data_IF_632457977297
#
_entry.id   IF_632457977297
#
_cell.length_a   1.000
_cell.length_b   1.000
_cell.length_c   1.000
_cell.angle_alpha   90.00
_cell.angle_beta   90.00
_cell.angle_gamma   90.00
#
_symmetry.space_group_name_H-M   'P 1'
#
loop_
_entity.id
_entity.type
_entity.pdbx_description
1 polymer ?
#
# COMPACT_ATOMS: atom_id res chain seq x y z
N UNK A 1 -3.39 73.58 28.55
CA UNK A 1 -4.21 72.48 27.91
C UNK A 1 -2.60 71.97 27.36
N UNK A 2 -2.66 70.22 28.17
CA UNK A 2 -1.80 69.10 27.61
C UNK A 2 -2.23 67.97 27.03
N UNK A 3 -2.23 68.17 25.37
CA UNK A 3 -2.23 67.40 24.43
C UNK A 3 -1.34 65.75 24.90
N UNK A 4 -2.34 64.75 25.22
CA UNK A 4 -2.38 63.56 25.16
C UNK A 4 -1.96 62.88 23.79
N UNK A 5 -1.16 62.47 23.54
CA UNK A 5 -0.45 61.57 22.78
C UNK A 5 -0.57 60.18 22.72
N UNK A 6 -1.72 59.84 22.34
CA UNK A 6 -2.21 58.26 22.10
C UNK A 6 -1.34 57.46 21.09
N UNK A 7 -0.65 56.56 21.44
CA UNK A 7 0.33 55.85 20.51
C UNK A 7 -0.41 54.59 20.60
N UNK A 8 -0.74 54.14 19.59
CA UNK A 8 -1.78 52.78 18.96
C UNK A 8 -0.27 51.97 18.61
N UNK A 9 -0.04 51.22 19.39
CA UNK A 9 0.54 50.33 18.71
C UNK A 9 0.39 49.37 17.80
N UNK A 10 -0.05 49.45 16.78
CA UNK A 10 -0.20 47.74 15.68
C UNK A 10 0.96 46.32 16.09
N UNK A 11 0.23 45.55 16.47
CA UNK A 11 0.86 44.33 16.54
C UNK A 11 0.40 43.62 15.36
N UNK A 12 1.59 43.53 14.42
CA UNK A 12 0.91 42.95 13.29
C UNK A 12 1.34 41.58 13.83
N UNK A 13 -0.05 40.91 13.90
CA UNK A 13 0.21 39.40 13.96
C UNK A 13 0.47 38.54 12.61
N UNK A 14 1.48 38.52 12.21
CA UNK A 14 1.91 37.60 10.73
C UNK A 14 1.74 36.00 11.57
N UNK A 15 0.29 35.86 11.06
CA UNK A 15 -0.05 34.09 11.34
C UNK A 15 1.27 33.24 10.01
N UNK A 16 2.15 32.93 10.86
CA UNK A 16 3.34 32.37 10.43
C UNK A 16 1.99 30.81 9.71
N UNK A 17 1.60 30.87 8.48
CA UNK A 17 1.11 29.83 8.08
C UNK A 17 2.23 28.68 7.88
N UNK A 18 2.04 27.45 8.66
CA UNK A 18 2.68 26.55 8.37
C UNK A 18 2.71 25.85 7.36
N UNK A 19 3.90 26.35 6.07
CA UNK A 19 4.08 25.69 4.88
C UNK A 19 4.11 24.23 4.82
N UNK A 20 3.49 23.26 4.14
CA UNK A 20 3.82 21.91 4.05
C UNK A 20 5.04 21.60 3.16
N UNK A 21 5.55 20.72 4.26
CA UNK A 21 7.17 20.44 3.71
C UNK A 21 7.20 19.35 2.93
N UNK A 22 8.06 19.75 1.81
CA UNK A 22 8.04 18.32 0.76
C UNK A 22 9.46 18.46 -0.06
N UNK A 23 9.91 17.14 0.14
CA UNK A 23 11.20 16.50 -0.42
C UNK A 23 11.25 15.71 -1.30
N UNK A 24 11.83 16.43 -2.56
CA UNK A 24 11.66 15.58 -3.50
C UNK A 24 12.61 14.20 -3.68
N UNK A 25 12.53 13.22 -4.27
CA UNK A 25 13.54 12.57 -4.60
C UNK A 25 13.34 11.62 -5.84
N UNK A 26 14.52 12.01 -6.61
CA UNK A 26 15.14 11.52 -7.83
C UNK A 26 16.21 10.58 -7.83
N UNK A 27 15.86 9.45 -7.98
CA UNK A 27 16.72 8.19 -8.64
C UNK A 27 18.15 8.59 -9.39
N UNK A 28 17.71 9.12 -10.46
CA UNK A 28 18.54 9.50 -11.20
C UNK A 28 19.38 10.94 -11.21
N UNK A 29 19.14 11.63 -10.50
CA UNK A 29 19.59 13.03 -10.74
C UNK A 29 19.27 13.59 -9.54
N UNK A 30 19.29 12.71 -8.49
CA UNK A 30 19.41 13.53 -6.73
C UNK A 30 20.31 13.00 -6.47
N UNK A 31 20.92 13.95 -5.16
CA UNK A 31 21.89 13.46 -4.25
C UNK A 31 21.53 13.67 -2.74
N UNK A 32 21.57 12.82 -1.67
CA UNK A 32 21.04 13.13 -0.81
C UNK A 32 22.16 14.31 0.35
N UNK A 33 22.88 14.45 0.03
CA UNK A 33 24.16 16.04 0.22
C UNK A 33 22.99 16.91 0.16
N UNK A 34 21.98 16.68 -1.01
CA UNK A 34 21.23 17.93 -0.96
C UNK A 34 20.12 18.40 -0.51
N UNK A 35 19.18 19.45 -0.54
CA UNK A 35 18.23 19.88 0.62
C UNK A 35 17.00 19.25 0.75
N UNK A 36 16.86 18.34 -0.87
CA UNK A 36 15.26 17.33 -1.09
C UNK A 36 14.58 18.67 -1.46
N UNK A 37 14.57 19.73 -2.00
CA UNK A 37 13.81 20.28 -2.98
C UNK A 37 13.63 20.29 -4.10
N UNK A 38 12.54 20.40 -4.93
CA UNK A 38 12.56 20.37 -6.49
C UNK A 38 13.96 20.60 -7.62
N UNK A 39 14.71 21.80 -7.22
CA UNK A 39 15.33 22.27 -7.84
C UNK A 39 16.57 20.66 -8.07
N UNK A 40 16.71 20.40 -6.27
CA UNK A 40 18.44 19.59 -6.00
C UNK A 40 17.37 18.78 -4.71
N UNK A 41 17.12 17.32 -5.89
CA UNK A 41 15.87 16.96 -5.25
C UNK A 41 17.47 15.51 -4.35
N UNK A 42 16.82 14.88 -3.56
CA UNK A 42 17.28 13.70 -2.56
C UNK A 42 17.54 12.32 -3.66
N UNK A 43 18.61 11.19 -3.50
CA UNK A 43 18.67 10.04 -4.56
C UNK A 43 18.21 9.05 -3.63
N UNK A 44 17.92 9.09 -2.38
CA UNK A 44 17.21 7.92 -1.56
C UNK A 44 16.03 8.14 -1.09
N UNK A 45 15.23 7.14 -1.14
CA UNK A 45 13.73 7.30 -0.49
C UNK A 45 14.42 6.97 1.32
N UNK A 46 15.67 6.44 1.88
CA UNK A 46 15.74 5.75 3.08
C UNK A 46 16.70 7.18 3.53
N UNK A 47 16.78 8.28 2.67
CA UNK A 47 17.58 9.57 3.31
C UNK A 47 16.33 10.56 3.44
N UNK A 48 15.05 10.54 2.88
CA UNK A 48 14.30 11.07 2.63
C UNK A 48 13.07 10.83 3.81
N UNK A 49 13.29 9.51 4.04
CA UNK A 49 12.85 8.60 5.51
C UNK A 49 13.42 9.66 6.68
N UNK A 50 14.71 9.13 6.69
CA UNK A 50 15.89 9.65 8.01
C UNK A 50 15.20 11.30 8.52
N UNK A 51 15.65 12.25 7.07
CA UNK A 51 14.84 13.77 7.22
C UNK A 51 13.33 13.59 8.16
N UNK A 52 12.37 13.22 7.78
CA UNK A 52 10.86 12.90 7.97
C UNK A 52 11.04 12.32 10.09
N UNK A 53 12.03 11.52 9.69
CA UNK A 53 12.37 10.66 11.09
C UNK A 53 12.73 11.77 12.02
N UNK A 54 13.45 12.58 12.19
CA UNK A 54 13.74 13.93 12.80
C UNK A 54 13.58 15.02 12.71
N UNK A 55 12.44 15.08 11.85
CA UNK A 55 12.12 16.67 12.01
C UNK A 55 10.93 16.78 13.41
N UNK A 56 10.56 18.23 12.88
CA UNK A 56 9.49 18.68 14.12
C UNK A 56 8.45 18.75 13.06
N UNK A 57 7.31 18.26 13.48
CA UNK A 57 5.84 17.70 12.14
C UNK A 57 5.41 19.41 12.49
N UNK A 58 5.45 20.31 11.95
CA UNK A 58 4.60 21.72 12.07
C UNK A 58 3.03 21.51 11.19
N UNK A 59 3.95 20.69 9.96
CA UNK A 59 2.35 20.78 8.65
C UNK A 59 2.58 18.91 8.23
N UNK A 60 1.49 18.58 7.58
CA UNK A 60 1.87 17.97 6.58
C UNK A 60 3.20 17.80 5.35
N UNK A 61 3.98 16.85 5.60
CA UNK A 61 5.40 16.15 4.82
C UNK A 61 5.56 15.18 3.50
N UNK A 62 5.13 16.03 2.43
CA UNK A 62 4.92 15.26 1.59
C UNK A 62 6.59 14.73 1.10
N UNK A 63 6.67 13.29 0.72
CA UNK A 63 7.86 13.25 -0.11
C UNK A 63 7.19 12.78 -1.49
N UNK A 64 8.19 13.59 -2.45
CA UNK A 64 7.69 13.38 -3.79
C UNK A 64 8.59 12.86 -4.93
N UNK A 65 7.97 11.22 -5.20
CA UNK A 65 9.10 10.70 -6.04
C UNK A 65 8.83 10.90 -7.45
N UNK A 66 10.04 11.05 -8.17
CA UNK A 66 9.98 11.27 -9.35
C UNK A 66 10.10 10.01 -10.02
N UNK A 67 9.74 9.58 -11.41
CA UNK A 67 9.62 8.65 -12.20
C UNK A 67 11.08 8.32 -12.38
N UNK A 68 11.55 7.09 -12.59
CA UNK A 68 12.80 6.60 -12.08
C UNK A 68 12.70 4.90 -11.55
N UNK A 69 13.70 4.33 -11.24
CA UNK A 69 14.18 3.05 -10.30
C UNK A 69 14.48 3.36 -9.20
N UNK A 70 13.73 3.02 -8.30
CA UNK A 70 14.40 3.30 -6.70
C UNK A 70 15.06 1.75 -6.09
N UNK A 71 16.04 1.20 -6.07
CA UNK A 71 16.48 0.34 -5.53
C UNK A 71 16.97 -0.05 -4.38
N UNK A 72 15.83 -0.47 -2.92
CA UNK A 72 15.77 -0.76 -1.74
C UNK A 72 17.23 -1.72 -1.17
N UNK A 73 18.26 -1.22 -0.90
CA UNK A 73 19.51 -1.50 -0.45
C UNK A 73 19.17 -1.49 1.36
N UNK A 74 18.19 -1.09 1.65
CA UNK A 74 17.77 -1.11 3.36
C UNK A 74 16.47 -0.66 3.65
N UNK A 75 15.86 -1.56 4.75
CA UNK A 75 14.35 -1.57 5.13
C UNK A 75 14.40 0.21 5.14
N UNK A 76 13.64 0.89 4.77
CA UNK A 76 12.92 2.09 5.04
C UNK A 76 12.06 2.66 5.76
N UNK A 77 12.44 2.66 7.07
CA UNK A 77 11.70 2.88 8.44
C UNK A 77 11.12 4.10 8.50
N UNK A 78 9.70 4.46 8.41
CA UNK A 78 9.02 5.54 8.82
C UNK A 78 8.20 5.44 10.44
N UNK A 79 9.07 6.15 11.13
CA UNK A 79 8.53 6.02 12.93
C UNK A 79 8.88 7.66 13.18
N UNK A 80 8.20 8.79 12.99
CA UNK A 80 7.78 9.87 13.20
C UNK A 80 6.44 9.54 13.70
N UNK A 81 6.23 9.39 15.21
CA UNK A 81 4.96 10.01 15.71
C UNK A 81 4.26 11.28 15.96
N UNK A 82 4.95 12.38 15.40
CA UNK A 82 4.57 13.34 15.20
C UNK A 82 3.44 13.95 14.34
N UNK A 83 2.93 12.90 13.77
CA UNK A 83 2.25 13.16 12.77
C UNK A 83 0.31 12.89 13.07
N UNK A 84 -0.73 13.76 12.85
CA UNK A 84 -1.85 13.40 13.15
C UNK A 84 -3.18 13.82 11.81
N UNK A 85 -3.81 13.60 12.34
CA UNK A 85 -5.25 13.42 11.61
C UNK A 85 -5.04 15.04 10.68
N UNK A 86 -4.89 16.15 11.18
CA UNK A 86 -4.60 17.30 10.40
C UNK A 86 -2.70 17.43 9.76
N UNK A 87 -2.26 16.77 10.39
CA UNK A 87 -0.37 16.96 9.93
C UNK A 87 0.02 14.98 9.32
N UNK A 88 -0.21 15.22 8.22
CA UNK A 88 -0.14 14.00 7.96
C UNK A 88 1.12 13.60 6.73
N UNK A 89 1.71 12.09 6.77
CA UNK A 89 3.26 11.94 5.94
C UNK A 89 2.52 11.00 4.48
N UNK A 90 2.63 12.13 3.70
CA UNK A 90 2.16 11.34 2.42
C UNK A 90 3.26 11.03 1.35
N UNK A 91 3.76 9.58 1.15
CA UNK A 91 4.18 9.39 0.36
C UNK A 91 3.85 9.15 -1.18
N UNK A 92 4.76 9.51 -2.25
CA UNK A 92 3.98 9.69 -3.33
C UNK A 92 4.65 9.85 -4.56
N UNK A 93 4.17 9.58 -5.92
CA UNK A 93 4.47 9.85 -7.08
C UNK A 93 4.55 11.42 -7.40
N UNK A 94 5.36 11.69 -8.19
CA UNK A 94 4.97 13.11 -8.74
C UNK A 94 3.94 13.45 -9.50
N UNK A 95 3.47 12.45 -10.66
CA UNK A 95 2.67 12.60 -11.42
C UNK A 95 1.94 11.20 -10.96
N UNK A 96 0.83 11.33 -11.03
CA UNK A 96 -0.63 10.34 -10.20
C UNK A 96 -1.64 9.74 -10.96
N UNK A 97 -2.01 8.55 -11.28
CA UNK A 97 -2.94 8.19 -12.25
C UNK A 97 -4.08 8.93 -12.93
N UNK A 98 -4.71 9.47 -11.88
CA UNK A 98 -5.37 10.49 -12.61
C UNK A 98 -5.06 12.00 -13.26
N UNK A 99 -3.93 11.96 -13.26
CA UNK A 99 -3.11 13.49 -14.31
C UNK A 99 -2.96 12.94 -15.47
N UNK A 100 -3.79 14.15 -16.53
CA UNK A 100 -3.82 14.22 -17.75
C UNK A 100 -2.86 13.45 -18.49
N UNK A 101 -1.51 13.50 -18.02
CA UNK A 101 0.03 13.30 -18.93
C UNK A 101 0.42 11.83 -17.67
N UNK A 102 -0.51 11.17 -17.21
CA UNK A 102 -0.05 9.83 -16.83
C UNK A 102 0.24 9.02 -18.03
N UNK A 103 1.46 7.86 -17.98
CA UNK A 103 1.28 6.84 -18.20
C UNK A 103 1.70 5.74 -17.57
N UNK A 104 2.18 4.43 -17.12
CA UNK A 104 2.97 3.61 -16.49
C UNK A 104 4.60 3.88 -16.37
N UNK A 105 5.03 4.82 -17.21
CA UNK A 105 6.23 4.64 -16.60
C UNK A 105 6.64 5.71 -16.07
N UNK A 106 5.75 7.05 -15.53
CA UNK A 106 5.89 7.80 -14.60
C UNK A 106 5.65 7.03 -13.15
N UNK A 107 5.13 5.68 -12.90
CA UNK A 107 5.39 5.67 -11.81
C UNK A 107 6.68 5.54 -10.95
N UNK A 108 7.11 5.47 -9.65
CA UNK A 108 8.18 5.24 -9.79
C UNK A 108 8.38 3.84 -9.16
N UNK A 109 9.74 2.87 -9.64
CA UNK A 109 9.43 1.71 -9.40
C UNK A 109 9.77 1.57 -8.40
N UNK A 110 9.48 1.13 -7.34
CA UNK A 110 10.19 0.39 -5.77
C UNK A 110 10.69 -1.15 -6.00
N UNK A 111 12.18 -1.52 -6.13
CA UNK A 111 12.29 -2.98 -6.09
C UNK A 111 13.27 -2.67 -4.79
N UNK A 112 13.64 -4.46 -4.69
CA UNK A 112 14.83 -4.41 -3.43
C UNK A 112 16.05 -5.09 -3.58
N UNK A 113 16.62 -4.71 -3.34
CA UNK A 113 18.19 -5.63 -2.95
C UNK A 113 18.59 -5.76 -1.65
N UNK A 114 17.07 -5.41 -0.68
CA UNK A 114 17.66 -5.45 0.65
C UNK A 114 18.28 -7.09 0.96
N UNK A 115 19.69 -6.88 1.90
CA UNK A 115 19.93 -8.39 2.06
C UNK A 115 18.69 -8.83 3.10
N UNK A 116 18.62 -10.39 3.06
CA UNK A 116 17.35 -11.15 3.61
C UNK A 116 17.70 -11.47 4.92
N UNK A 117 17.23 -11.20 5.88
CA UNK A 117 17.46 -11.39 7.34
C UNK A 117 16.73 -12.96 7.93
N UNK A 118 17.71 -14.04 7.99
CA UNK A 118 17.03 -15.11 8.77
C UNK A 118 16.12 -15.27 9.73
N UNK A 119 14.93 -15.43 9.54
CA UNK A 119 14.20 -15.64 10.69
C UNK A 119 14.23 -17.12 10.91
N UNK A 120 13.82 -17.53 12.58
CA UNK A 120 13.99 -18.48 13.31
C UNK A 120 13.17 -19.13 12.28
N UNK A 121 13.33 -20.56 12.11
CA UNK A 121 12.10 -21.80 11.15
C UNK A 121 11.53 -21.39 10.44
N UNK A 122 11.80 -20.27 9.52
CA UNK A 122 10.52 -19.72 8.84
C UNK A 122 11.23 -19.01 7.31
N UNK A 123 12.80 -19.20 7.14
CA UNK A 123 13.83 -18.32 5.77
C UNK A 123 14.12 -17.55 5.77
N UNK A 124 13.74 -16.80 5.09
CA UNK A 124 14.18 -15.56 5.25
C UNK A 124 13.88 -14.13 4.73
N UNK A 125 14.15 -13.25 5.23
CA UNK A 125 12.61 -11.63 5.34
C UNK A 125 13.66 -10.54 4.89
N UNK A 126 12.91 -9.46 4.13
CA UNK A 126 13.31 -8.66 3.63
C UNK A 126 11.82 -7.50 3.51
N UNK A 127 12.21 -6.77 4.31
CA UNK A 127 10.70 -5.28 4.34
C UNK A 127 11.16 -4.32 3.76
N UNK A 128 10.61 -3.87 2.79
CA UNK A 128 10.86 -2.72 2.09
C UNK A 128 10.11 -1.37 2.64
N UNK A 129 9.12 -0.97 3.13
CA UNK A 129 8.55 0.19 4.04
C UNK A 129 8.61 -0.69 5.16
N UNK A 130 8.93 -0.15 6.05
CA UNK A 130 8.65 -0.34 7.45
C UNK A 130 8.16 1.32 8.03
N UNK A 131 6.56 0.97 8.89
CA UNK A 131 5.86 1.98 9.03
C UNK A 131 5.61 1.31 10.68
N UNK A 132 6.11 2.26 11.08
CA UNK A 132 6.01 2.69 12.45
C UNK A 132 5.39 4.21 13.23
N UNK A 133 4.24 4.36 12.27
CA UNK A 133 3.64 5.90 12.81
C UNK A 133 2.27 5.65 12.28
N UNK A 134 1.34 6.50 12.77
CA UNK A 134 -0.13 7.10 12.36
C UNK A 134 0.23 7.77 11.66
N UNK A 135 -1.16 8.26 10.11
CA UNK A 135 -1.64 9.65 9.92
C UNK A 135 -0.91 9.17 8.26
N UNK A 136 -0.25 8.02 7.63
CA UNK A 136 0.46 7.71 6.46
C UNK A 136 -0.32 7.72 5.31
N UNK A 137 -0.07 7.85 4.16
CA UNK A 137 -0.86 8.10 2.50
C UNK A 137 0.91 7.61 2.10
N UNK A 138 0.38 6.57 1.13
CA UNK A 138 1.47 6.32 0.00
C UNK A 138 0.89 6.06 -1.15
N UNK A 139 0.91 6.72 -2.11
CA UNK A 139 0.43 6.78 -2.98
C UNK A 139 0.97 6.60 -4.42
N UNK A 140 0.87 6.30 -5.70
CA UNK A 140 1.15 5.80 -7.21
C UNK A 140 2.19 5.80 -7.35
N UNK A 141 2.75 4.69 -6.53
CA UNK A 141 4.03 3.74 -6.45
C UNK A 141 3.84 2.56 -7.05
N UNK A 142 4.75 2.15 -8.32
CA UNK A 142 4.84 0.43 -8.47
C UNK A 142 5.70 -0.42 -7.69
N UNK A 143 5.21 -1.21 -7.24
CA UNK A 143 6.38 -2.22 -5.91
C UNK A 143 6.48 -3.17 -6.94
N UNK A 144 7.66 -4.05 -7.16
CA UNK A 144 8.27 -5.12 -7.36
C UNK A 144 8.75 -5.94 -6.33
N UNK A 145 8.30 -7.61 -7.09
CA UNK A 145 9.16 -8.46 -5.93
C UNK A 145 11.17 -8.42 -5.52
N UNK A 146 11.38 -8.84 -4.93
CA UNK A 146 12.64 -9.49 -4.44
C UNK A 146 13.15 -10.50 -5.02
N UNK A 147 14.36 -10.44 -5.86
CA UNK A 147 15.22 -11.57 -6.80
C UNK A 147 15.54 -12.09 -5.67
N UNK A 148 15.14 -13.35 -6.08
CA UNK A 148 15.05 -14.85 -5.44
C UNK A 148 14.15 -15.89 -6.02
N UNK A 149 14.68 -16.99 -5.16
CA UNK A 149 13.47 -18.41 -5.44
C UNK A 149 12.32 -18.04 -4.20
N UNK A 150 11.03 -18.56 -4.94
CA UNK A 150 10.33 -18.29 -3.71
C UNK A 150 10.42 -19.68 -3.07
N UNK A 151 10.65 -20.73 -3.57
CA UNK A 151 10.96 -22.23 -2.86
C UNK A 151 11.90 -22.70 -2.99
N UNK A 152 13.45 -23.25 -2.28
CA UNK A 152 14.75 -23.78 -2.37
C UNK A 152 13.30 -25.30 -1.79
N UNK A 153 13.98 -26.61 -2.82
CA UNK A 153 13.94 -27.67 -1.67
C UNK A 153 12.15 -27.69 -1.23
N UNK A 154 11.55 -27.30 -1.81
CA UNK A 154 9.95 -27.18 -0.95
C UNK A 154 9.82 -26.37 0.61
N UNK A 155 11.03 -25.72 0.42
CA UNK A 155 11.00 -24.60 1.64
C UNK A 155 10.72 -23.22 0.92
N UNK A 156 9.67 -22.86 1.64
CA UNK A 156 10.23 -21.22 1.50
C UNK A 156 11.45 -20.67 1.94
N UNK A 157 11.75 -19.73 0.56
CA UNK A 157 13.34 -19.70 1.13
C UNK A 157 13.58 -17.86 1.61
N UNK A 158 12.55 -17.12 0.82
CA UNK A 158 12.62 -15.96 0.92
C UNK A 158 11.22 -15.25 0.89
N UNK A 159 10.91 -14.17 1.52
CA UNK A 159 10.17 -13.46 2.14
C UNK A 159 10.24 -12.25 1.92
N UNK A 160 9.89 -11.27 0.94
CA UNK A 160 9.62 -10.03 0.96
C UNK A 160 8.12 -9.44 1.24
N UNK A 161 8.11 -8.38 1.96
CA UNK A 161 7.20 -7.30 2.20
C UNK A 161 7.25 -5.99 1.66
N UNK A 162 6.59 -5.83 0.41
CA UNK A 162 6.74 -4.42 -0.23
C UNK A 162 6.17 -3.02 1.39
N UNK A 163 5.12 -3.00 1.98
CA UNK A 163 4.70 -2.05 3.05
C UNK A 163 4.17 -3.08 3.98
N UNK A 164 5.14 -2.95 5.09
CA UNK A 164 4.95 -3.20 6.10
C UNK A 164 4.93 -2.34 7.44
N UNK A 165 3.30 -2.52 8.45
CA UNK A 165 3.03 -1.52 9.26
C UNK A 165 3.08 -2.74 10.16
N UNK A 166 3.71 -2.09 11.45
CA UNK A 166 4.40 -3.15 12.67
C UNK A 166 3.62 -1.99 13.93
N UNK A 167 2.92 -2.40 14.42
CA UNK A 167 2.35 -1.91 15.93
C UNK A 167 0.85 -2.10 15.83
N UNK A 168 0.16 -2.41 17.01
CA UNK A 168 -1.10 -2.86 16.99
C UNK A 168 -2.14 -1.64 17.87
N UNK A 169 -1.28 -0.60 17.65
CA UNK A 169 -2.51 0.87 18.01
C UNK A 169 -1.84 1.84 17.02
N UNK A 170 -1.44 1.33 16.03
CA UNK A 170 -1.07 2.17 14.92
C UNK A 170 -2.53 2.61 14.19
N UNK A 171 -2.72 3.67 13.59
CA UNK A 171 -3.86 3.77 12.83
C UNK A 171 -3.66 5.12 11.66
N UNK A 172 -4.86 5.16 10.80
CA UNK A 172 -4.51 5.81 9.28
C UNK A 172 -3.69 5.32 8.47
N UNK A 173 -3.59 4.22 7.85
CA UNK A 173 -2.89 4.30 7.01
C UNK A 173 -3.52 4.10 5.21
N UNK A 174 -3.45 4.90 4.51
CA UNK A 174 -4.14 5.05 3.28
C UNK A 174 -2.75 4.50 2.34
N UNK A 175 -3.28 3.58 1.86
CA UNK A 175 -2.63 3.19 0.39
C UNK A 175 -3.08 2.89 -0.69
N UNK A 176 -2.94 4.19 -1.83
CA UNK A 176 -4.23 4.29 -2.87
C UNK A 176 -3.52 4.51 -4.47
N UNK A 177 -3.74 4.49 -5.20
CA UNK A 177 -3.65 4.18 -6.47
C UNK A 177 -2.25 3.71 -6.73
N UNK A 178 -1.80 2.40 -5.97
CA UNK A 178 -0.17 1.42 -6.38
C UNK A 178 -0.60 0.23 -7.07
N UNK A 179 0.97 0.17 -7.73
CA UNK A 179 0.42 -1.05 -8.36
C UNK A 179 1.74 -2.33 -7.92
N UNK A 180 1.58 -3.48 -7.63
CA UNK A 180 2.16 -4.20 -7.09
C UNK A 180 2.14 -5.32 -8.09
N UNK A 181 3.50 -5.55 -8.87
CA UNK A 181 3.78 -6.38 -9.41
C UNK A 181 4.86 -7.43 -9.35
N UNK A 182 4.36 -8.83 -8.59
CA UNK A 182 4.73 -9.79 -8.50
C UNK A 182 5.23 -10.66 -9.92
N UNK A 183 6.39 -12.15 -9.66
CA UNK A 183 6.31 -13.12 -10.52
C UNK A 183 6.68 -14.02 -9.61
N UNK A 184 6.23 -14.98 -9.13
CA UNK A 184 6.44 -15.97 -7.90
C UNK A 184 7.79 -16.87 -8.49
N UNK A 185 8.30 -17.22 -9.48
CA UNK A 185 9.28 -17.69 -10.05
C UNK A 185 10.66 -16.77 -9.62
N UNK A 186 10.55 -15.86 -10.63
CA UNK A 186 11.89 -15.11 -10.26
C UNK A 186 11.82 -13.80 -9.50
N UNK A 187 10.71 -12.91 -9.12
CA UNK A 187 10.27 -11.61 -8.46
C UNK A 187 9.31 -11.65 -7.09
N UNK A 188 9.34 -12.71 -6.70
CA UNK A 188 8.48 -13.17 -5.71
C UNK A 188 8.14 -11.87 -4.60
N UNK A 189 6.41 -11.42 -4.56
CA UNK A 189 5.92 -10.77 -3.43
C UNK A 189 5.22 -11.90 -2.30
N UNK A 190 5.52 -11.73 -1.05
CA UNK A 190 5.09 -12.70 -0.33
C UNK A 190 3.59 -12.10 0.23
N UNK A 191 3.67 -10.88 0.95
CA UNK A 191 2.51 -10.11 1.24
C UNK A 191 3.03 -8.50 0.86
N UNK A 192 2.40 -8.01 0.01
CA UNK A 192 2.33 -6.70 -0.69
C UNK A 192 2.08 -6.04 0.21
N UNK A 193 0.90 -6.06 0.81
CA UNK A 193 0.64 -5.02 2.43
C UNK A 193 0.13 -5.96 3.39
N UNK A 194 1.06 -5.87 4.15
CA UNK A 194 0.53 -6.61 5.81
C UNK A 194 0.34 -5.13 6.77
N UNK A 195 -0.29 -5.27 7.63
CA UNK A 195 -0.64 -3.94 8.50
C UNK A 195 -1.00 -4.77 10.26
N UNK A 196 -0.42 -4.38 11.04
CA UNK A 196 -1.22 -4.69 11.94
C UNK A 196 -1.65 -3.30 12.22
N UNK A 197 -2.89 -3.34 13.50
CA UNK A 197 -3.32 -1.75 13.86
C UNK A 197 -4.62 -1.64 13.44
N UNK A 198 -5.04 -0.64 13.66
CA UNK A 198 -6.50 0.32 12.82
C UNK A 198 -6.50 0.53 11.79
N UNK A 199 -7.51 1.48 10.66
CA UNK A 199 -7.58 2.03 9.76
C UNK A 199 -6.88 1.53 8.38
N UNK A 200 -6.23 0.30 8.07
CA UNK A 200 -5.84 0.35 6.73
C UNK A 200 -6.97 0.20 5.85
N UNK A 201 -6.42 1.36 5.10
CA UNK A 201 -7.55 1.45 4.17
C UNK A 201 -6.67 1.42 2.35
N UNK A 202 -6.87 0.30 1.60
CA UNK A 202 -6.96 -0.25 0.46
C UNK A 202 -7.66 -0.02 -0.81
N UNK A 203 -7.02 1.36 -1.46
CA UNK A 203 -8.37 1.74 -2.45
C UNK A 203 -7.33 2.29 -3.52
N UNK A 204 -8.29 1.65 -4.92
CA UNK A 204 -7.83 2.02 -5.94
C UNK A 204 -6.14 1.51 -6.07
N UNK A 205 -5.60 0.33 -5.77
CA UNK A 205 -4.66 -0.59 -6.26
C UNK A 205 -4.71 -1.64 -6.96
N UNK A 206 -3.57 -2.30 -7.84
CA UNK A 206 -3.60 -3.03 -8.68
C UNK A 206 -2.57 -4.23 -7.78
N UNK A 207 -2.75 -5.52 -7.86
CA UNK A 207 -1.82 -6.49 -7.48
C UNK A 207 -2.07 -7.27 -8.81
N UNK A 208 -0.49 -8.01 -9.08
CA UNK A 208 -0.53 -8.94 -10.08
C UNK A 208 0.22 -10.03 -9.59
N UNK A 209 -0.13 -11.59 -9.67
CA UNK A 209 0.88 -12.35 -9.46
C UNK A 209 1.99 -11.87 -7.88
N UNK A 210 0.79 -11.85 -6.87
CA UNK A 210 1.22 -11.36 -5.46
C UNK A 210 0.73 -12.83 -4.69
N UNK A 211 1.66 -13.58 -3.80
CA UNK A 211 1.10 -14.40 -2.93
C UNK A 211 -0.11 -14.26 -1.89
N UNK A 212 0.16 -13.08 -1.62
CA UNK A 212 -1.34 -12.63 -0.86
C UNK A 212 -0.97 -11.03 -0.90
N UNK A 213 -1.64 -10.03 -1.63
CA UNK A 213 -1.82 -9.22 -2.00
C UNK A 213 -1.70 -8.09 -0.40
N UNK A 214 -3.25 -8.60 0.12
CA UNK A 214 -3.34 -7.33 1.52
C UNK A 214 -3.68 -8.91 2.60
N UNK A 215 -2.79 -7.94 3.36
CA UNK A 215 -3.02 -9.02 4.76
C UNK A 215 -3.77 -8.21 6.27
N UNK A 216 -4.55 -8.03 6.50
CA UNK A 216 -5.39 -7.23 7.41
C UNK A 216 -4.61 -8.33 8.93
N UNK A 217 -3.74 -7.76 9.32
CA UNK A 217 -2.86 -8.28 10.32
C UNK A 217 -3.09 -8.37 11.54
N UNK A 218 -3.31 -8.84 12.83
CA UNK A 218 -3.16 -8.53 14.31
C UNK A 218 -2.24 -10.01 14.85
N UNK A 219 -1.02 -9.95 14.91
CA UNK A 219 -0.13 -10.86 15.43
C UNK A 219 -0.60 -10.96 17.11
N UNK A 220 -1.23 -9.97 17.60
CA UNK A 220 -1.05 -9.84 19.21
C UNK A 220 -3.00 -10.26 19.72
N UNK A 221 -3.48 -10.58 18.86
CA UNK A 221 -5.07 -10.31 19.17
C UNK A 221 -5.22 -9.05 19.54
N UNK A 222 -7.18 -9.15 18.95
CA UNK A 222 -7.89 -8.07 19.88
C UNK A 222 -8.30 -7.47 18.29
N UNK A 223 -9.06 -6.36 18.44
CA UNK A 223 -10.07 -5.95 17.02
C UNK A 223 -8.89 -4.60 16.63
N UNK A 224 -9.04 -5.33 15.04
CA UNK A 224 -8.87 -4.19 14.66
C UNK A 224 -9.81 -3.14 13.43
N UNK A 225 -10.09 -2.07 13.54
CA UNK A 225 -10.89 -1.13 13.24
C UNK A 225 -11.00 -0.41 12.14
N UNK A 226 -12.02 0.10 11.49
CA UNK A 226 -11.94 1.21 10.58
C UNK A 226 -11.41 0.65 9.04
N UNK A 227 -11.15 -0.45 8.62
CA UNK A 227 -10.18 -1.14 7.81
C UNK A 227 -10.97 -1.10 6.53
N UNK A 228 -10.60 -0.91 5.34
CA UNK A 228 -11.41 -1.11 4.47
C UNK A 228 -10.21 -1.83 2.71
N UNK A 229 -11.06 -1.95 1.54
CA UNK A 229 -10.34 -2.58 1.12
C UNK A 229 -11.67 -2.19 -0.46
N UNK A 230 -11.42 -1.60 -1.63
CA UNK A 230 -12.31 -0.65 -2.44
C UNK A 230 -11.30 -0.29 -3.61
N UNK A 231 -12.44 -0.48 -4.56
CA UNK A 231 -12.20 -0.76 -6.19
C UNK A 231 -10.76 -0.67 -6.45
N UNK A 232 -10.18 -2.01 -5.69
CA UNK A 232 -8.79 -2.94 -6.18
C UNK A 232 -9.06 -3.96 -7.33
N UNK A 233 -7.91 -4.10 -8.05
CA UNK A 233 -7.92 -5.32 -8.71
C UNK A 233 -6.91 -6.42 -8.63
N UNK A 234 -7.35 -7.62 -8.11
CA UNK A 234 -6.15 -8.54 -7.96
C UNK A 234 -6.54 -9.73 -8.83
N UNK A 235 -4.97 -10.11 -9.37
CA UNK A 235 -5.01 -10.86 -10.56
C UNK A 235 -3.90 -11.90 -10.66
N UNK A 236 -4.70 -13.31 -10.22
CA UNK A 236 -3.58 -14.14 -10.30
C UNK A 236 -2.81 -14.70 -9.21
N UNK A 237 -3.21 -13.95 -7.94
CA UNK A 237 -2.81 -14.12 -6.41
C UNK A 237 -2.62 -15.83 -6.27
N UNK A 238 -1.42 -16.22 -5.85
CA UNK A 238 -1.22 -17.50 -5.78
C UNK A 238 -1.27 -18.22 -4.92
N UNK A 239 -1.52 -17.40 -3.75
CA UNK A 239 -1.98 -18.37 -2.29
C UNK A 239 -3.69 -17.23 -1.72
N UNK A 240 -3.62 -16.11 -1.18
CA UNK A 240 -5.12 -15.52 -0.67
C UNK A 240 -5.15 -13.94 -1.55
N UNK A 241 -5.86 -13.58 -2.27
CA UNK A 241 -6.98 -12.23 -2.51
C UNK A 241 -6.74 -11.59 -1.69
N UNK A 242 -7.31 -11.85 -0.31
CA UNK A 242 -7.22 -11.09 1.26
C UNK A 242 -6.96 -12.35 2.23
N UNK A 243 -6.21 -12.22 3.12
CA UNK A 243 -6.12 -12.48 4.47
C UNK A 243 -6.51 -11.44 5.39
N UNK A 244 -7.70 -12.18 6.39
CA UNK A 244 -8.00 -11.58 7.26
C UNK A 244 -7.40 -12.48 8.64
N UNK A 245 -6.59 -12.20 9.24
CA UNK A 245 -6.43 -13.08 11.02
C UNK A 245 -6.85 -12.41 12.35
N UNK A 246 -7.20 -10.92 12.44
CA UNK A 246 -7.50 -10.58 13.36
C UNK A 246 -9.31 -10.85 13.10
N UNK A 247 -9.81 -10.18 14.13
CA UNK A 247 -11.33 -9.44 14.71
C UNK A 247 -11.10 -8.38 13.57
N UNK A 248 -11.07 -8.46 12.52
CA UNK A 248 -11.55 -6.96 11.56
C UNK A 248 -12.79 -6.17 12.02
N UNK A 249 -13.72 -6.09 13.46
CA UNK A 249 -14.94 -5.62 13.58
C UNK A 249 -15.90 -5.60 12.42
N UNK A 250 -16.89 -5.24 12.76
CA UNK A 250 -18.13 -5.20 11.88
C UNK A 250 -18.50 -3.73 10.69
N UNK A 251 -17.29 -2.83 11.08
CA UNK A 251 -17.19 -1.54 10.51
C UNK A 251 -15.84 -1.91 9.33
N UNK A 252 -15.87 -2.91 8.27
CA UNK A 252 -14.64 -3.63 7.63
C UNK A 252 -15.55 -3.42 6.73
N UNK A 253 -15.09 -2.27 5.39
CA UNK A 253 -15.57 -1.56 4.18
C UNK A 253 -14.84 -2.71 3.10
N UNK A 254 -15.75 -3.46 2.58
CA UNK A 254 -14.99 -4.33 1.41
C UNK A 254 -16.23 -4.33 0.36
N UNK A 255 -15.98 -3.49 -1.26
CA UNK A 255 -16.60 -2.87 -1.73
C UNK A 255 -16.04 -2.60 -3.17
N UNK A 256 -16.60 -3.39 -4.52
CA UNK A 256 -16.26 -2.52 -5.46
C UNK A 256 -14.85 -3.37 -6.21
N UNK A 257 -14.74 -4.62 -5.36
CA UNK A 257 -13.61 -5.19 -5.78
C UNK A 257 -13.33 -6.34 -6.65
N UNK A 258 -12.59 -6.36 -7.46
CA UNK A 258 -11.85 -7.81 -8.51
C UNK A 258 -11.03 -9.16 -8.18
N UNK A 259 -11.55 -9.63 -7.73
CA UNK A 259 -10.09 -11.05 -7.33
C UNK A 259 -10.78 -12.16 -8.23
N UNK A 260 -9.52 -12.31 -9.21
CA UNK A 260 -9.57 -13.02 -9.91
C UNK A 260 -8.81 -14.21 -10.56
N UNK A 261 -9.12 -14.86 -11.20
CA UNK A 261 -7.87 -16.17 -11.99
C UNK A 261 -6.72 -16.65 -10.59
N UNK A 262 -6.70 -16.18 -9.17
CA UNK A 262 -5.83 -16.67 -8.25
C UNK A 262 -6.83 -18.58 -7.84
N UNK A 263 -5.79 -18.34 -6.69
CA UNK A 263 -5.92 -20.09 -5.92
C UNK A 263 -7.47 -19.52 -4.57
N UNK A 264 -7.10 -18.57 -3.88
CA UNK A 264 -8.21 -18.15 -2.96
C UNK A 264 -8.71 -17.10 -2.76
N UNK A 265 -9.92 -16.64 -3.15
CA UNK A 265 -10.30 -14.95 -2.78
C UNK A 265 -9.78 -14.75 -1.29
N UNK A 266 -10.53 -15.26 -0.54
CA UNK A 266 -10.43 -14.50 0.38
C UNK A 266 -10.15 -15.94 1.91
N UNK A 267 -8.53 -15.76 2.48
CA UNK A 267 -8.51 -16.79 3.55
C UNK A 267 -8.73 -15.65 4.85
N UNK A 268 -9.28 -16.37 5.92
CA UNK A 268 -9.36 -16.20 6.89
C UNK A 268 -9.12 -17.42 8.08
N UNK A 269 -8.12 -16.72 9.27
CA UNK A 269 -7.76 -17.20 10.85
C UNK A 269 -8.53 -18.31 10.89
N UNK A 270 -8.95 -19.28 11.49
CA UNK A 270 -9.44 -19.95 12.19
C UNK A 270 -9.89 -19.44 13.57
N UNK A 271 -8.95 -18.87 14.43
CA UNK A 271 -9.51 -17.89 15.01
C UNK A 271 -10.45 -16.82 15.53
N UNK A 272 -10.67 -16.22 14.03
CA UNK A 272 -11.80 -15.30 14.00
C UNK A 272 -13.20 -15.71 13.96
N UNK A 273 -13.73 -15.21 14.51
CA UNK A 273 -15.45 -15.72 14.44
C UNK A 273 -16.13 -14.40 14.01
N UNK A 274 -15.55 -13.80 13.50
CA UNK A 274 -16.22 -12.58 12.50
C UNK A 274 -16.86 -12.82 10.82
N UNK A 275 -18.27 -12.11 11.00
CA UNK A 275 -18.28 -12.05 9.71
C UNK A 275 -17.94 -10.66 8.89
N UNK A 276 -17.94 -11.19 7.61
CA UNK A 276 -17.90 -9.68 6.37
C UNK A 276 -18.46 -9.35 6.04
N UNK A 277 -19.51 -8.68 5.92
CA UNK A 277 -20.19 -7.92 4.51
C UNK A 277 -19.09 -7.59 3.33
N UNK A 278 -19.20 -8.25 2.47
CA UNK A 278 -18.79 -7.57 0.61
C UNK A 278 -20.04 -6.98 -0.27
N UNK A 279 -19.87 -6.59 -0.87
CA UNK A 279 -21.01 -6.26 -2.06
C UNK A 279 -20.18 -5.27 -3.06
N UNK A 280 -20.88 -5.24 -4.23
CA UNK A 280 -20.76 -5.04 -5.83
C UNK A 280 -19.08 -5.59 -6.08
N UNK A 281 -18.67 -7.06 -5.63
CA UNK A 281 -17.97 -7.44 -6.26
C UNK A 281 -17.53 -8.44 -7.36
N UNK A 282 -16.74 -8.97 -7.54
CA UNK A 282 -16.16 -10.20 -8.41
C UNK A 282 -15.25 -10.92 -7.99
N UNK A 283 -15.24 -12.25 -7.74
CA UNK A 283 -14.26 -12.91 -7.02
C UNK A 283 -14.28 -14.61 -7.95
N UNK A 284 -14.15 -14.21 -9.16
CA UNK A 284 -14.13 -14.99 -10.17
C UNK A 284 -12.93 -15.58 -10.95
N UNK A 285 -13.41 -17.27 -11.35
CA UNK A 285 -12.24 -17.95 -11.16
C UNK A 285 -11.19 -18.74 -10.90
N UNK A 286 -11.83 -17.92 -9.19
CA UNK A 286 -10.52 -18.36 -8.41
C UNK A 286 -10.60 -20.19 -7.56
N UNK A 287 -9.83 -20.67 -7.14
CA UNK A 287 -9.96 -22.57 -6.70
C UNK A 287 -10.77 -22.31 -6.23
N UNK A 288 -10.64 -21.33 -5.01
CA UNK A 288 -11.77 -21.07 -3.66
C UNK A 288 -12.23 -19.84 -3.67
N UNK A 289 -13.47 -19.88 -3.08
CA UNK A 289 -13.92 -18.84 -3.17
C UNK A 289 -13.12 -18.31 -1.18
N UNK A 290 -13.32 -19.34 -0.64
CA UNK A 290 -12.50 -19.17 0.85
C UNK A 290 -11.67 -20.40 1.48
N UNK A 291 -10.76 -20.18 2.10
CA UNK A 291 -10.38 -20.97 2.90
C UNK A 291 -9.34 -20.50 4.04
N UNK A 292 -9.00 -21.34 4.33
CA UNK A 292 -8.01 -21.01 6.15
C UNK A 292 -6.57 -21.09 5.78
N UNK A 293 -6.15 -20.50 6.93
CA UNK A 293 -4.33 -20.61 6.91
C UNK A 293 -3.42 -21.43 6.41
N UNK A 294 -3.98 -22.78 6.45
CA UNK A 294 -3.58 -23.94 5.65
C UNK A 294 -3.48 -23.94 4.28
N UNK A 295 -4.24 -23.37 3.79
CA UNK A 295 -4.70 -23.32 2.34
C UNK A 295 -5.72 -24.22 1.72
N UNK A 296 -6.69 -24.53 2.74
CA UNK A 296 -7.95 -25.61 2.85
C UNK A 296 -8.94 -25.04 2.10
N UNK A 297 -10.26 -25.25 1.22
CA UNK A 297 -11.37 -24.69 1.49
C UNK A 297 -12.05 -24.85 2.35
N UNK A 298 -12.96 -23.40 3.00
CA UNK A 298 -13.26 -23.57 4.35
C UNK A 298 -15.13 -23.30 3.30
N UNK A 299 -16.32 -23.29 4.29
CA UNK A 299 -16.97 -22.84 4.17
C UNK A 299 -16.86 -21.20 4.33
N UNK A 300 -18.26 -20.67 3.21
CA UNK A 300 -18.01 -19.28 3.21
C UNK A 300 -19.20 -18.66 4.16
N UNK A 301 -19.82 -18.97 4.58
CA UNK A 301 -20.95 -18.40 5.77
C UNK A 301 -20.56 -17.34 6.63
N UNK A 302 -19.17 -16.71 6.98
CA UNK A 302 -18.77 -16.07 7.46
C UNK A 302 -18.94 -14.39 6.58
N UNK A 303 -18.68 -14.84 5.11
CA UNK A 303 -19.09 -13.78 3.80
C UNK A 303 -20.28 -13.64 3.66
N UNK A 304 -20.84 -12.87 4.67
CA UNK A 304 -22.42 -11.65 3.84
C UNK A 304 -21.92 -11.72 2.51
N UNK A 305 -22.19 -11.38 1.07
CA UNK A 305 -22.36 -11.60 -0.02
C UNK A 305 -23.43 -11.16 -0.66
N UNK A 306 -23.04 -9.91 -1.46
CA UNK A 306 -24.69 -9.00 -1.99
C UNK A 306 -23.42 -8.87 -3.05
N UNK A 307 -24.70 -8.27 -4.18
CA UNK A 307 -24.52 -8.39 -5.63
C UNK A 307 -22.83 -9.11 -5.96
N UNK A 308 -22.59 -9.72 -5.58
CA UNK A 308 -20.62 -10.59 -5.80
C UNK A 308 -20.86 -11.47 -7.16
N UNK A 309 -20.13 -11.42 -7.75
CA UNK A 309 -19.74 -12.41 -8.68
C UNK A 309 -19.05 -13.61 -9.02
N UNK A 310 -19.46 -14.37 -9.11
CA UNK A 310 -18.05 -15.56 -8.68
C UNK A 310 -17.53 -16.39 -10.12
N UNK A 311 -18.20 -15.98 -11.08
CA UNK A 311 -17.42 -16.04 -12.47
C UNK A 311 -17.50 -15.24 -13.15
N UNK A 312 -16.62 -15.11 -14.40
CA UNK A 312 -16.98 -14.07 -15.44
C UNK A 312 -15.03 -13.96 -16.24
N UNK A 313 -15.31 -13.90 -17.54
CA UNK A 313 -14.03 -14.22 -17.91
C UNK A 313 -13.04 -12.10 -17.82
N UNK A 314 -12.52 -12.31 -16.81
CA UNK A 314 -11.55 -11.33 -16.32
C UNK A 314 -10.16 -11.27 -16.87
N UNK A 315 -9.92 -10.18 -17.94
CA UNK A 315 -8.72 -10.23 -18.75
C UNK A 315 -8.08 -8.21 -18.31
N UNK A 316 -7.10 -8.37 -17.82
CA UNK A 316 -5.86 -7.79 -17.81
C UNK A 316 -4.98 -7.67 -19.30
N UNK A 317 -4.40 -6.41 -19.00
CA UNK A 317 -3.27 -5.81 -20.07
C UNK A 317 -2.18 -6.39 -19.62
N UNK A 318 -1.41 -6.96 -20.11
CA UNK A 318 -0.23 -7.39 -19.56
C UNK A 318 1.06 -7.30 -20.17
N UNK A 319 1.02 -6.70 -21.22
CA UNK A 319 1.72 -5.86 -22.16
C UNK A 319 2.57 -4.14 -21.36
N UNK A 320 3.70 -4.58 -21.29
CA UNK A 320 4.33 -3.33 -20.38
C UNK A 320 4.35 -2.15 -21.10
N UNK A 321 4.49 -2.17 -22.11
CA UNK A 321 4.93 -1.12 -23.38
C UNK A 321 3.07 0.05 -23.55
N UNK A 322 1.95 -0.68 -22.69
CA UNK A 322 0.49 -0.27 -23.35
C UNK A 322 0.22 0.87 -22.35
N UNK A 323 -0.44 1.86 -22.45
CA UNK A 323 -0.75 3.12 -21.13
C UNK A 323 -1.98 2.14 -20.45
N UNK A 324 -2.73 0.97 -20.36
CA UNK A 324 -2.99 0.42 -19.32
C UNK A 324 -2.68 -0.75 -19.04
N UNK A 325 -1.62 -0.89 -18.73
CA UNK A 325 -0.68 -1.99 -18.23
C UNK A 325 -1.26 -2.33 -17.04
N UNK A 326 -1.84 -3.90 -16.69
CA UNK A 326 -1.90 -4.50 -15.34
C UNK A 326 -3.01 -3.68 -15.39
N UNK A 327 -4.11 -3.31 -16.02
CA UNK A 327 -5.68 -2.72 -16.01
C UNK A 327 -6.34 -3.54 -16.99
N UNK A 328 -7.47 -3.89 -16.22
CA UNK A 328 -8.88 -4.39 -16.68
C UNK A 328 -9.11 -3.77 -18.84
N UNK A 329 -8.96 -4.82 -19.66
CA UNK A 329 -9.27 -4.36 -21.22
C UNK A 329 -10.55 -4.32 -20.68
N UNK A 330 -10.89 -3.56 -21.58
CA UNK A 330 -12.39 -2.38 -22.01
C UNK A 330 -13.11 -3.51 -22.00
N UNK A 331 -13.40 -4.43 -23.03
CA UNK A 331 -14.21 -5.70 -23.13
C UNK A 331 -14.52 -6.29 -21.67
N UNK A 332 -13.08 -6.76 -20.43
CA UNK A 332 -13.68 -7.54 -19.24
C UNK A 332 -14.92 -7.67 -19.01
N UNK A 333 -15.34 -8.86 -18.62
CA UNK A 333 -16.02 -8.56 -17.37
C UNK A 333 -15.78 -7.92 -16.06
N UNK A 334 -16.74 -7.03 -15.93
CA UNK A 334 -16.78 -6.08 -14.22
C UNK A 334 -15.78 -4.75 -14.77
N UNK A 335 -15.36 -3.98 -15.79
CA UNK A 335 -14.87 -2.75 -16.61
C UNK A 335 -15.61 -1.80 -15.80
N UNK A 336 -17.17 -1.84 -15.13
CA UNK A 336 -17.91 -1.20 -14.78
C UNK A 336 -17.74 -0.90 -13.61
N UNK A 337 -17.09 -1.70 -12.78
CA UNK A 337 -16.55 -1.63 -11.19
C UNK A 337 -15.52 -0.49 -11.41
N UNK A 338 -15.09 0.23 -12.29
CA UNK A 338 -13.71 0.66 -12.35
C UNK A 338 -12.55 0.36 -11.23
N UNK A 339 -12.68 -0.86 -11.17
CA UNK A 339 -11.69 -1.41 -9.97
C UNK A 339 -10.13 -1.36 -10.64
N UNK A 340 -9.28 -0.77 -10.36
CA UNK A 340 -7.58 -0.44 -10.63
C UNK A 340 -7.17 0.72 -10.44
N UNK A 341 -5.89 1.46 -10.90
CA UNK A 341 -5.48 2.37 -10.67
C UNK A 341 -6.15 4.21 -10.75
N UNK A 342 -7.21 3.80 -11.11
CA UNK A 342 -7.80 5.28 -11.68
C UNK A 342 -9.60 5.44 -10.77
N UNK A 343 -9.52 6.58 -10.54
CA UNK A 343 -10.60 7.21 -9.24
C UNK A 343 -11.68 7.96 -10.13
N UNK A 344 -11.42 8.24 -11.23
CA UNK A 344 -12.12 8.85 -12.33
C UNK A 344 -12.89 8.11 -13.54
#
# INVERSE_FOLDING_TARGET
>A
MAKKLIFVLFIAITSLMASAEEFYVDANTGNDANPGNKMRPLKTIAEAARRVNSNSVTASTTIVLVAGVYPLTETVLFNNNKFSTDKRLIIRAEILPDDSNWNPQCMPVITTVIPTLPVPNDGEEARGFEIELDHITIQGLRFTGSTGYYYIDGKQNRRYYPIWRDGKNLDDMLVTQCLFAGNVDVLPIRVAIIANGHGLVVDHCVFFNCQNPVVFWNAEGGLSRHNAMRYCLIYESNYSGVWTTADTGDDFEFHHNIIANGRTAWVKDNSSIHHYRIHDCILANNINVTGNGGGSAINNDFLKMENVQLTGPIEIEKDQGKSNYLQLKEASFGSALKAGLFMK
#
